data_IF_207869681166
#
_entry.id   IF_207869681166
#
_cell.length_a   1.000
_cell.length_b   1.000
_cell.length_c   1.000
_cell.angle_alpha   90.00
_cell.angle_beta   90.00
_cell.angle_gamma   90.00
#
_symmetry.space_group_name_H-M   'P 1'
#
loop_
_entity.id
_entity.type
_entity.pdbx_description
1 polymer ?
#
# COMPACT_ATOMS: atom_id res chain seq x y z
N UNK A 1 -11.28 -15.30 15.33
CA UNK A 1 -11.67 -14.42 15.30
C UNK A 1 -10.87 -13.15 15.68
N UNK A 2 -10.30 -12.42 14.68
CA UNK A 2 -9.70 -11.17 15.59
C UNK A 2 -10.10 -10.58 17.02
N UNK A 3 -9.34 -10.10 17.10
CA UNK A 3 -10.11 -8.71 18.29
C UNK A 3 -9.56 -7.23 18.34
N UNK A 4 -10.50 -6.85 18.24
CA UNK A 4 -9.74 -5.38 17.50
C UNK A 4 -9.86 -4.47 18.91
N UNK A 5 -9.87 -5.07 20.41
CA UNK A 5 -9.06 -4.86 21.51
C UNK A 5 -7.56 -5.03 21.09
N UNK A 6 -6.94 -5.62 20.97
CA UNK A 6 -5.93 -5.68 20.51
C UNK A 6 -4.99 -5.18 19.60
N UNK A 7 -3.51 -4.78 19.86
CA UNK A 7 -2.87 -4.52 18.58
C UNK A 7 -2.89 -5.27 17.21
N UNK A 8 -2.96 -4.95 16.12
CA UNK A 8 -2.35 -5.69 15.29
C UNK A 8 -1.10 -5.81 14.96
N UNK A 9 -0.53 -6.56 13.95
CA UNK A 9 0.87 -6.73 13.38
C UNK A 9 0.53 -6.89 11.56
N UNK A 10 0.99 -5.84 11.05
CA UNK A 10 1.48 -5.82 9.47
C UNK A 10 3.11 -6.04 9.25
N UNK A 11 2.89 -6.98 8.67
CA UNK A 11 4.04 -7.63 7.72
C UNK A 11 3.75 -7.18 6.31
N UNK A 12 4.85 -6.54 5.36
CA UNK A 12 4.93 -6.51 4.49
C UNK A 12 6.25 -6.60 3.89
N UNK A 13 6.44 -6.97 1.90
CA UNK A 13 7.53 -7.45 1.72
C UNK A 13 7.29 -6.50 0.07
N UNK A 14 8.15 -5.96 -0.28
CA UNK A 14 8.33 -5.87 -2.05
C UNK A 14 9.12 -6.18 -2.92
N UNK A 15 9.19 -6.93 -3.40
CA UNK A 15 10.18 -7.96 -5.10
C UNK A 15 9.99 -7.25 -6.18
N UNK A 16 11.10 -7.64 -6.73
CA UNK A 16 10.66 -7.20 -7.93
C UNK A 16 9.77 -7.82 -8.93
N UNK A 17 9.19 -9.26 -8.59
CA UNK A 17 7.94 -10.01 -8.94
C UNK A 17 6.53 -9.38 -8.60
N UNK A 18 6.40 -9.00 -7.43
CA UNK A 18 5.15 -8.92 -6.74
C UNK A 18 5.45 -7.95 -4.91
N UNK A 19 3.97 -8.04 -4.78
CA UNK A 19 3.77 -7.21 -3.44
C UNK A 19 3.04 -8.81 -2.18
N UNK A 20 3.50 -8.50 -1.22
CA UNK A 20 3.63 -9.35 -0.27
C UNK A 20 2.99 -8.40 0.86
N UNK A 21 1.57 -9.04 1.62
CA UNK A 21 0.93 -8.50 3.07
C UNK A 21 0.42 -9.71 3.89
N UNK A 22 1.21 -9.60 5.19
CA UNK A 22 0.34 -10.33 5.79
C UNK A 22 -0.14 -10.02 7.37
N UNK A 23 -1.30 -10.09 7.87
CA UNK A 23 -1.96 -9.09 9.09
C UNK A 23 -1.88 -10.38 10.23
N UNK A 24 -1.25 -10.25 11.05
CA UNK A 24 -1.32 -11.27 12.43
C UNK A 24 -2.26 -10.17 13.22
N UNK A 25 -2.04 -11.14 14.27
CA UNK A 25 -2.25 -10.84 16.10
C UNK A 25 -2.14 -11.56 16.53
N UNK A 26 -1.42 -10.76 18.06
CA UNK A 26 -1.18 -12.07 19.17
C UNK A 26 -2.72 -11.62 20.28
N UNK A 27 -3.18 -13.37 20.03
CA UNK A 27 -4.12 -13.68 20.92
C UNK A 27 -3.35 -14.57 22.09
N UNK A 28 -4.54 -14.96 23.23
CA UNK A 28 -4.23 -15.63 24.51
C UNK A 28 -5.04 -16.71 24.15
N UNK A 29 -4.39 -17.89 24.38
CA UNK A 29 -4.52 -19.13 23.99
C UNK A 29 -4.14 -20.15 24.90
N UNK A 30 -4.59 -20.92 25.85
CA UNK A 30 -4.52 -21.66 26.89
C UNK A 30 -3.00 -20.71 27.78
N UNK A 31 -3.45 -19.37 28.19
CA UNK A 31 -2.92 -18.36 29.07
C UNK A 31 -1.91 -18.33 28.07
N UNK A 32 -1.17 -18.85 27.29
CA UNK A 32 -0.06 -18.28 26.58
C UNK A 32 -0.45 -16.74 25.55
N UNK A 33 0.48 -16.15 24.91
CA UNK A 33 0.23 -15.73 23.78
C UNK A 33 0.50 -15.97 22.89
N UNK A 34 0.10 -16.15 21.66
CA UNK A 34 0.29 -17.07 20.71
C UNK A 34 -0.21 -16.02 19.71
N UNK A 35 0.53 -15.35 18.20
CA UNK A 35 0.59 -14.78 17.21
C UNK A 35 -0.14 -15.71 16.23
N UNK A 36 -1.34 -15.32 15.95
CA UNK A 36 -2.29 -16.19 14.22
C UNK A 36 -2.41 -14.97 13.59
N UNK A 37 -1.82 -15.74 12.28
CA UNK A 37 -2.23 -15.02 11.20
C UNK A 37 -3.75 -15.09 11.17
N UNK A 38 -4.35 -13.76 10.90
CA UNK A 38 -5.85 -13.33 10.18
C UNK A 38 -5.72 -13.38 8.77
N UNK A 39 -5.14 -12.79 7.51
CA UNK A 39 -5.11 -13.22 6.70
C UNK A 39 -3.82 -12.77 5.57
N UNK A 40 -3.64 -13.07 4.74
CA UNK A 40 -2.52 -13.17 3.64
C UNK A 40 -2.71 -12.45 2.11
N UNK A 41 -1.90 -11.45 1.47
CA UNK A 41 -2.36 -11.04 0.72
C UNK A 41 -1.31 -11.01 -0.09
N UNK A 42 -0.77 -11.26 -1.97
CA UNK A 42 -0.51 -11.13 -2.41
C UNK A 42 -1.19 -10.41 -3.64
N UNK A 43 -0.34 -9.68 -4.31
CA UNK A 43 -0.68 -8.95 -5.85
C UNK A 43 0.78 -9.14 -6.71
N UNK A 44 0.62 -9.15 -7.96
CA UNK A 44 1.48 -8.88 -9.11
C UNK A 44 1.52 -7.89 -9.45
N UNK A 45 2.95 -6.57 -9.36
CA UNK A 45 3.12 -5.83 -9.46
C UNK A 45 2.90 -5.00 -11.51
N UNK A 46 3.00 -3.82 -11.37
CA UNK A 46 2.18 -3.10 -13.08
C UNK A 46 4.21 -3.29 -13.25
N UNK A 47 3.78 -3.00 -14.69
CA UNK A 47 4.76 -3.31 -15.21
C UNK A 47 6.23 -1.75 -15.02
N UNK A 48 5.04 -0.57 -15.05
CA UNK A 48 5.81 0.62 -14.29
C UNK A 48 6.21 0.95 -13.00
N UNK A 49 5.16 0.10 -12.20
CA UNK A 49 5.76 -0.15 -11.07
C UNK A 49 7.30 -0.85 -11.17
N UNK A 50 7.47 -1.87 -11.79
CA UNK A 50 8.72 -2.70 -11.87
C UNK A 50 9.99 -1.95 -12.08
N UNK A 51 10.05 -0.38 -12.41
CA UNK A 51 10.94 0.61 -12.56
C UNK A 51 11.12 1.24 -11.28
N UNK A 52 10.32 0.67 -10.05
CA UNK A 52 11.02 1.46 -9.07
C UNK A 52 11.79 1.24 -8.19
N UNK A 53 12.92 1.91 -7.19
CA UNK A 53 13.74 1.51 -6.40
C UNK A 53 13.13 0.70 -5.41
N UNK A 54 14.13 -0.51 -4.47
CA UNK A 54 13.75 -1.36 -3.44
C UNK A 54 12.64 -0.71 -2.56
N UNK A 55 13.28 1.01 -2.00
CA UNK A 55 12.64 1.97 -0.97
C UNK A 55 11.29 2.43 -1.41
N UNK A 56 10.91 2.56 -3.17
CA UNK A 56 9.61 2.96 -3.38
C UNK A 56 8.43 1.81 -3.81
N UNK A 57 9.53 0.87 -3.92
CA UNK A 57 8.70 -0.88 -3.64
C UNK A 57 8.02 -1.04 -2.57
N UNK A 58 8.92 -0.95 -1.51
CA UNK A 58 8.24 -1.25 0.22
C UNK A 58 7.49 -0.13 1.00
N UNK A 59 7.19 1.18 -0.11
CA UNK A 59 6.37 2.05 0.15
C UNK A 59 5.38 1.88 -0.78
N UNK A 60 4.98 1.52 -2.19
CA UNK A 60 3.87 1.02 -2.77
C UNK A 60 3.25 -0.03 -2.03
N UNK A 61 3.75 -1.28 -1.27
CA UNK A 61 3.49 -2.27 -0.80
C UNK A 61 2.91 -1.79 0.11
N UNK A 62 3.48 -0.83 0.96
CA UNK A 62 2.47 -0.41 2.15
C UNK A 62 1.34 -0.02 1.88
N UNK A 63 1.33 1.37 0.99
CA UNK A 63 0.03 1.80 0.44
C UNK A 63 -1.01 0.86 0.18
N UNK A 64 -0.63 -0.31 -0.76
CA UNK A 64 -1.93 -1.10 -1.22
C UNK A 64 -2.17 -2.03 -0.01
N UNK A 65 -1.06 -2.29 0.95
CA UNK A 65 -1.70 -3.12 2.19
C UNK A 65 -2.95 -2.54 3.16
N UNK A 66 -2.78 -1.23 3.68
CA UNK A 66 -3.75 0.05 4.01
C UNK A 66 -4.80 -0.26 3.33
N UNK A 67 -4.50 0.41 2.16
CA UNK A 67 -5.63 0.50 1.12
C UNK A 67 -6.91 -1.38 1.30
N UNK A 68 -6.46 -2.10 1.24
CA UNK A 68 -6.99 -3.53 1.08
C UNK A 68 -7.18 -3.95 2.73
N UNK A 69 -6.31 -3.21 3.53
CA UNK A 69 -6.69 -4.02 4.62
C UNK A 69 -7.69 -2.47 5.57
N UNK A 70 -8.02 -1.82 5.17
CA UNK A 70 -8.49 -0.47 5.93
C UNK A 70 -9.80 -1.22 6.42
N UNK A 71 -10.73 -1.71 6.65
CA UNK A 71 -11.25 -2.53 7.67
C UNK A 71 -10.72 -3.16 8.82
N UNK A 72 -9.46 -3.33 8.43
CA UNK A 72 -8.78 -3.85 10.03
C UNK A 72 -7.87 -2.52 10.72
N UNK A 73 -7.51 -1.72 9.87
CA UNK A 73 -6.05 -1.23 10.34
C UNK A 73 -6.70 0.45 10.77
N UNK A 74 -7.73 0.85 9.98
CA UNK A 74 -8.64 2.50 10.05
C UNK A 74 -8.84 2.58 11.78
N UNK A 75 -8.92 3.22 12.50
CA UNK A 75 -8.95 3.57 13.76
C UNK A 75 -8.10 2.72 14.62
N UNK A 76 -7.87 2.05 14.38
CA UNK A 76 -7.14 0.64 15.09
C UNK A 76 -5.26 1.13 15.21
N UNK A 77 -4.90 0.63 16.63
CA UNK A 77 -3.05 0.27 16.54
C UNK A 77 -2.48 -0.97 15.92
N UNK A 78 -1.61 -0.73 15.19
CA UNK A 78 -1.00 -1.23 14.69
C UNK A 78 0.26 -1.20 14.46
N UNK A 79 1.18 -2.37 14.54
CA UNK A 79 2.67 -2.66 14.39
C UNK A 79 3.10 -2.90 12.84
N UNK A 80 4.04 -2.13 12.00
CA UNK A 80 4.22 -2.17 10.63
C UNK A 80 5.84 -2.69 11.01
N UNK A 81 5.88 -3.68 10.27
CA UNK A 81 6.91 -4.73 10.28
C UNK A 81 7.18 -4.95 8.87
N UNK A 82 8.87 -3.99 8.39
CA UNK A 82 9.19 -4.42 7.37
C UNK A 82 10.58 -4.30 7.61
N UNK A 83 11.32 -5.16 6.26
CA UNK A 83 13.26 -5.07 6.38
C UNK A 83 13.70 -3.74 6.05
N UNK A 84 12.84 -2.95 5.44
CA UNK A 84 13.62 -1.14 5.32
C UNK A 84 13.49 -0.18 5.75
N UNK A 85 14.66 -0.16 5.98
CA UNK A 85 15.56 0.73 7.21
C UNK A 85 15.12 2.04 6.78
N UNK A 86 15.11 2.36 5.33
CA UNK A 86 14.91 3.84 4.76
C UNK A 86 13.50 4.61 5.08
N UNK A 87 12.42 3.40 5.68
CA UNK A 87 11.32 3.73 5.10
C UNK A 87 10.82 4.98 6.27
N UNK A 88 11.33 5.12 7.13
CA UNK A 88 11.48 6.14 8.49
C UNK A 88 11.82 8.02 7.33
N UNK A 89 13.09 7.48 6.99
CA UNK A 89 13.02 8.99 6.18
C UNK A 89 12.09 8.83 4.60
N UNK A 90 12.35 8.29 3.91
CA UNK A 90 11.29 8.32 3.19
C UNK A 90 9.68 8.74 3.34
N UNK A 91 9.01 8.41 4.44
CA UNK A 91 8.05 9.54 5.01
C UNK A 91 8.33 10.70 5.06
N UNK A 92 9.20 11.17 5.72
CA UNK A 92 9.56 12.36 6.29
C UNK A 92 10.41 13.47 5.14
N UNK A 93 10.56 12.82 3.98
CA UNK A 93 10.83 13.37 2.87
C UNK A 93 10.43 15.30 2.52
N UNK A 94 10.95 16.54 2.41
CA UNK A 94 9.97 17.36 2.22
C UNK A 94 9.76 17.92 0.83
N UNK A 95 10.13 16.92 -0.26
CA UNK A 95 10.72 17.16 -1.49
C UNK A 95 10.60 16.12 -2.50
N UNK A 96 9.08 15.13 -1.76
CA UNK A 96 8.92 14.02 -2.70
C UNK A 96 8.57 14.02 -3.94
N UNK A 97 8.40 13.09 -4.80
CA UNK A 97 7.88 13.18 -6.29
C UNK A 97 6.57 12.78 -6.29
N UNK A 98 5.78 13.06 -7.06
CA UNK A 98 4.66 13.45 -7.29
C UNK A 98 3.97 11.94 -6.66
N UNK A 99 4.37 10.95 -7.11
CA UNK A 99 3.60 9.67 -6.35
C UNK A 99 4.11 9.23 -5.23
N UNK A 100 4.92 9.26 -4.53
CA UNK A 100 5.45 9.44 -3.49
C UNK A 100 4.58 10.43 -2.21
N UNK A 101 4.29 11.99 -3.31
CA UNK A 101 3.85 12.84 -1.72
C UNK A 101 2.06 12.07 -1.79
N UNK A 102 1.49 11.61 -2.93
CA UNK A 102 0.16 10.45 -2.72
C UNK A 102 0.46 9.72 -2.10
N UNK A 103 1.54 9.10 -1.68
CA UNK A 103 1.65 7.95 -0.88
C UNK A 103 2.06 8.59 0.74
N UNK A 104 2.38 9.77 0.63
CA UNK A 104 2.76 10.04 2.28
C UNK A 104 1.32 10.47 2.84
N UNK A 105 0.75 11.43 2.11
CA UNK A 105 -0.64 11.24 2.58
C UNK A 105 -1.55 10.54 2.95
N UNK A 106 -2.06 9.18 2.21
CA UNK A 106 -2.42 8.08 2.05
C UNK A 106 -1.94 7.31 3.85
N UNK A 107 -0.57 7.44 3.51
CA UNK A 107 0.08 6.69 4.81
C UNK A 107 -0.31 7.91 6.27
N UNK A 108 -0.46 9.17 6.17
CA UNK A 108 -0.34 10.23 7.56
C UNK A 108 -2.07 9.77 7.99
N UNK A 109 -3.20 9.04 7.16
CA UNK A 109 -3.96 8.79 7.91
C UNK A 109 -3.82 7.80 8.94
N UNK A 110 -2.71 6.71 9.13
CA UNK A 110 -2.57 6.18 9.81
C UNK A 110 -1.69 6.13 11.06
N UNK A 111 -0.62 7.46 10.75
CA UNK A 111 0.60 7.69 11.14
C UNK A 111 0.45 7.70 13.10
N UNK A 112 -1.09 8.16 13.24
CA UNK A 112 -1.06 8.30 14.70
C UNK A 112 -1.18 6.74 15.30
N UNK A 113 -1.41 5.90 14.71
CA UNK A 113 -2.46 4.82 15.41
C UNK A 113 -0.98 3.55 15.06
N UNK A 114 0.23 3.74 13.75
CA UNK A 114 0.85 2.79 13.41
C UNK A 114 2.32 3.16 13.92
N UNK A 115 2.98 1.66 14.37
CA UNK A 115 4.12 1.81 14.85
C UNK A 115 5.12 0.98 14.35
N UNK A 116 5.94 1.84 13.80
CA UNK A 116 7.13 1.16 12.59
C UNK A 116 8.05 0.32 13.11
N UNK A 117 8.59 -1.16 12.87
CA UNK A 117 9.05 -2.21 13.64
C UNK A 117 10.18 -2.54 12.43
N UNK A 118 11.48 -2.17 12.12
CA UNK A 118 12.14 -2.82 11.57
C UNK A 118 12.39 -4.04 11.93
N UNK A 119 12.20 -4.79 10.71
CA UNK A 119 13.04 -6.63 11.07
C UNK A 119 13.52 -7.41 9.97
N UNK A 120 14.79 -8.62 10.35
CA UNK A 120 15.51 -8.69 9.62
C UNK A 120 14.88 -10.06 8.76
N UNK A 121 15.13 -9.58 7.56
CA UNK A 121 14.61 -10.23 6.40
C UNK A 121 14.74 -11.66 6.74
N UNK A 122 15.16 -12.37 7.75
CA UNK A 122 15.61 -14.05 7.98
C UNK A 122 14.60 -14.56 8.58
N UNK A 123 13.71 -13.85 9.43
CA UNK A 123 12.12 -13.64 10.68
C UNK A 123 11.03 -13.06 9.74
N UNK A 124 11.30 -12.49 8.18
CA UNK A 124 10.16 -12.54 7.57
C UNK A 124 9.42 -12.92 6.82
N UNK A 125 9.74 -14.42 6.52
CA UNK A 125 9.45 -15.29 5.17
C UNK A 125 8.12 -15.10 5.42
N UNK A 126 7.10 -15.11 6.28
CA UNK A 126 5.71 -14.79 5.84
C UNK A 126 4.85 -13.77 4.92
N UNK A 127 6.01 -12.77 4.63
CA UNK A 127 5.29 -11.65 3.88
C UNK A 127 6.45 -11.91 2.05
N UNK A 128 7.81 -12.66 2.81
CA UNK A 128 8.79 -12.58 1.36
C UNK A 128 8.30 -13.92 0.48
N UNK A 129 7.56 -15.21 0.86
CA UNK A 129 7.33 -15.98 -0.01
C UNK A 129 5.76 -15.05 -0.88
N UNK A 130 5.26 -14.50 -0.48
CA UNK A 130 3.86 -13.90 -0.99
C UNK A 130 4.37 -12.70 -2.34
N UNK A 131 5.48 -12.03 -1.64
CA UNK A 131 6.21 -11.06 -2.59
C UNK A 131 6.77 -11.38 -3.95
N UNK A 132 7.20 -12.78 -3.69
CA UNK A 132 8.25 -13.66 -4.56
C UNK A 132 7.62 -14.82 -5.38
N UNK A 133 6.29 -15.02 -5.08
CA UNK A 133 5.55 -15.51 -5.89
C UNK A 133 4.32 -15.28 -5.92
N UNK A 134 3.96 -14.15 -6.75
CA UNK A 134 2.91 -13.38 -6.69
C UNK A 134 1.71 -14.13 -7.00
N UNK A 135 0.45 -13.75 -6.45
CA UNK A 135 -0.67 -14.32 -7.07
C UNK A 135 -1.16 -13.33 -8.80
N UNK A 136 -1.33 -13.76 -9.45
CA UNK A 136 -2.04 -13.42 -10.66
C UNK A 136 -3.09 -12.20 -10.35
N UNK A 137 -3.02 -10.72 -11.30
CA UNK A 137 -4.17 -10.50 -11.10
C UNK A 137 -5.50 -10.68 -11.16
N UNK A 138 -6.25 -11.71 -10.75
CA UNK A 138 -7.87 -12.00 -11.36
C UNK A 138 -8.71 -11.86 -10.05
N UNK A 139 -9.82 -12.10 -10.85
CA UNK A 139 -11.00 -12.10 -9.90
C UNK A 139 -11.43 -13.49 -9.10
N UNK A 140 -10.06 -14.07 -8.63
CA UNK A 140 -10.39 -15.10 -7.64
C UNK A 140 -8.89 -14.88 -6.82
N UNK A 141 -8.61 -13.97 -6.92
CA UNK A 141 -7.24 -13.41 -5.67
C UNK A 141 -8.13 -12.21 -4.99
N UNK A 142 -7.78 -12.82 -4.04
CA UNK A 142 -8.31 -11.78 -2.93
C UNK A 142 -7.73 -10.41 -2.79
N UNK A 143 -7.04 -10.34 -3.26
CA UNK A 143 -6.26 -8.47 -3.27
C UNK A 143 -6.77 -7.96 -4.45
N UNK A 144 -7.16 -8.43 -5.46
CA UNK A 144 -7.73 -8.32 -7.26
C UNK A 144 -7.70 -6.79 -7.24
N UNK A 145 -6.88 -6.00 -7.92
CA UNK A 145 -7.12 -4.98 -8.16
C UNK A 145 -7.97 -4.77 -9.40
N UNK A 146 -9.40 -4.42 -9.37
CA UNK A 146 -9.56 -3.95 -10.93
C UNK A 146 -8.75 -3.17 -11.99
N UNK A 147 -8.75 -3.68 -13.22
CA UNK A 147 -7.59 -2.74 -14.27
C UNK A 147 -8.55 -1.15 -14.31
N UNK A 148 -8.78 -0.16 -13.74
CA UNK A 148 -8.84 1.00 -14.05
C UNK A 148 -8.80 1.64 -15.05
N UNK A 149 -10.21 0.65 -15.96
CA UNK A 149 -10.18 1.63 -17.55
C UNK A 149 -9.44 2.92 -17.06
N UNK A 150 -8.87 3.38 -18.29
CA UNK A 150 -8.20 4.78 -18.24
C UNK A 150 -9.76 5.41 -18.24
N UNK A 151 -9.44 6.54 -17.54
CA UNK A 151 -11.39 7.59 -17.67
C UNK A 151 -11.19 7.69 -18.60
N UNK A 152 -12.11 7.64 -19.87
CA UNK A 152 -12.26 7.95 -21.01
C UNK A 152 -12.85 9.32 -20.74
N UNK A 153 -12.16 10.15 -20.45
CA UNK A 153 -12.54 11.71 -20.14
C UNK A 153 -12.62 11.81 -21.67
N UNK A 154 -13.81 11.86 -22.24
CA UNK A 154 -13.93 12.84 -23.32
C UNK A 154 -13.00 14.00 -23.31
N UNK A 155 -12.24 13.97 -24.52
CA UNK A 155 -11.72 15.18 -24.54
C UNK A 155 -12.25 15.94 -25.46
N UNK A 156 -13.43 16.35 -25.07
CA UNK A 156 -14.90 17.71 -24.75
C UNK A 156 -13.40 18.77 -25.17
N UNK A 157 -12.80 18.79 -25.92
CA UNK A 157 -12.17 20.16 -26.42
C UNK A 157 -12.71 21.44 -26.36
N UNK A 158 -12.49 21.78 -25.07
CA UNK A 158 -13.13 23.26 -25.11
C UNK A 158 -12.86 24.00 -26.25
N UNK A 159 -13.44 23.87 -27.52
CA UNK A 159 -13.73 24.78 -28.84
C UNK A 159 -13.65 25.84 -28.43
N UNK A 160 -12.66 26.64 -28.01
CA UNK A 160 -12.87 28.08 -27.78
C UNK A 160 -12.79 28.87 -29.33
N UNK A 161 -14.05 28.58 -30.12
CA UNK A 161 -14.33 28.80 -30.85
C UNK A 161 -15.98 29.66 -31.16
N UNK A 162 -16.23 30.84 -30.03
CA UNK A 162 -16.42 31.41 -30.03
C UNK A 162 -16.56 32.91 -29.72
N UNK A 163 -14.89 33.32 -29.78
CA UNK A 163 -14.33 34.46 -30.07
C UNK A 163 -14.98 35.58 -31.48
N UNK A 164 -16.09 35.51 -31.16
CA UNK A 164 -16.55 36.87 -31.98
C UNK A 164 -15.48 37.90 -32.24
N UNK A 165 -15.24 37.68 -33.35
CA UNK A 165 -14.45 38.90 -33.91
C UNK A 165 -14.63 40.36 -33.78
N UNK A 166 -15.18 40.74 -32.51
CA UNK A 166 -16.00 42.47 -32.14
C UNK A 166 -14.79 42.52 -31.16
N UNK A 167 -13.70 41.91 -31.01
CA UNK A 167 -12.43 42.39 -29.95
C UNK A 167 -11.35 43.29 -30.77
N UNK A 168 -11.30 43.44 -31.82
CA UNK A 168 -10.41 44.68 -32.57
C UNK A 168 -11.33 45.48 -33.32
N UNK A 169 -12.81 45.81 -33.38
CA UNK A 169 -12.77 47.54 -33.83
C UNK A 169 -13.94 47.81 -32.69
N UNK A 170 -13.28 48.93 -32.33
CA UNK A 170 -13.21 50.33 -32.07
C UNK A 170 -12.31 50.69 -31.01
#
# INVERSE_FOLDING_TARGET
MPDFKLPFKLYIDASGDGLGASLHQVQIINDKPVERPICFMSSQIKPAEARYGASQMECLCLVWALHKLNYFLEGFVFDLRTDCTTFKSLLNMKTPNRHMHRWQIAIQEYRGNMTIVHKDGNIHKNADGLSRWPLPNNIYNPAHVPEEASPQIPIEGISVTDLNTNFFEE
#
